data_IF_933344509095
#
_entry.id   IF_933344509095
#
_cell.length_a   1.000
_cell.length_b   1.000
_cell.length_c   1.000
_cell.angle_alpha   90.00
_cell.angle_beta   90.00
_cell.angle_gamma   90.00
#
_symmetry.space_group_name_H-M   'P 1'
#
loop_
_entity.id
_entity.type
_entity.pdbx_description
1 polymer ?
#
# COMPACT_ATOMS: atom_id res chain seq x y z
N UNK A 1 16.28 -4.10 34.69
CA UNK A 1 16.01 -4.45 33.18
C UNK A 1 15.25 -4.84 32.73
N UNK A 2 14.00 -4.85 32.98
CA UNK A 2 12.61 -4.69 31.86
C UNK A 2 12.51 -3.62 31.08
N UNK A 3 12.66 -2.45 32.09
CA UNK A 3 12.81 -0.81 30.99
C UNK A 3 13.63 -0.75 29.89
N UNK A 4 15.07 -1.42 30.43
CA UNK A 4 15.87 -1.57 29.35
C UNK A 4 16.05 -2.46 27.93
N UNK A 5 15.05 -3.67 28.13
CA UNK A 5 14.39 -4.31 26.88
C UNK A 5 13.68 -3.23 26.61
N UNK A 6 12.34 -3.38 27.60
CA UNK A 6 11.39 -2.00 26.54
C UNK A 6 12.04 -1.07 25.63
N UNK A 7 12.74 -0.40 26.04
CA UNK A 7 13.14 0.34 25.80
C UNK A 7 14.62 0.72 24.35
N UNK A 8 14.82 -1.00 24.47
CA UNK A 8 15.94 -1.36 23.17
C UNK A 8 15.05 -1.83 22.34
N UNK A 9 13.41 -2.54 22.28
CA UNK A 9 12.75 -2.62 21.36
C UNK A 9 11.70 -1.67 20.75
N UNK A 10 12.40 0.00 21.70
CA UNK A 10 11.58 1.03 21.15
C UNK A 10 12.35 1.61 19.76
N UNK A 11 13.34 1.17 19.59
CA UNK A 11 14.57 2.22 18.83
C UNK A 11 14.44 1.49 17.55
N UNK A 12 14.29 0.95 16.61
CA UNK A 12 14.23 0.65 15.63
C UNK A 12 13.02 0.29 15.00
N UNK A 13 12.39 1.27 13.95
CA UNK A 13 11.48 1.22 12.76
C UNK A 13 11.20 2.32 12.71
N UNK A 14 11.80 3.00 11.44
CA UNK A 14 11.24 4.36 10.34
C UNK A 14 11.07 3.42 9.82
N UNK A 15 9.88 3.62 9.59
CA UNK A 15 9.05 2.90 7.95
C UNK A 15 9.06 4.13 7.08
N UNK A 16 10.01 4.03 6.91
CA UNK A 16 10.61 5.37 6.15
C UNK A 16 9.92 5.45 4.21
N UNK A 17 8.96 4.62 3.68
CA UNK A 17 8.66 4.29 2.72
C UNK A 17 7.12 5.31 2.29
N UNK A 18 6.72 5.76 2.97
CA UNK A 18 5.39 6.26 2.59
C UNK A 18 5.48 7.08 1.77
N UNK A 19 6.77 8.12 1.73
CA UNK A 19 6.85 9.21 1.00
C UNK A 19 6.92 9.25 -0.78
N UNK A 20 6.61 7.76 -1.21
CA UNK A 20 7.36 7.45 -2.91
C UNK A 20 6.09 7.07 -3.78
N UNK A 21 4.81 7.22 -3.06
CA UNK A 21 3.61 6.69 -3.60
C UNK A 21 2.93 7.82 -4.13
N UNK A 22 3.54 8.27 -5.23
CA UNK A 22 2.76 9.55 -6.32
C UNK A 22 3.04 8.61 -7.64
N UNK A 23 1.81 7.99 -8.07
CA UNK A 23 1.28 7.21 -8.82
C UNK A 23 0.59 8.42 -10.06
N UNK A 24 1.68 8.93 -10.63
CA UNK A 24 1.79 10.14 -11.98
C UNK A 24 0.85 9.61 -13.00
N UNK A 25 -0.08 9.06 -12.84
CA UNK A 25 -0.99 8.77 -13.82
C UNK A 25 -1.48 9.79 -14.82
N UNK A 26 -0.82 10.58 -15.93
CA UNK A 26 -0.98 11.38 -16.64
C UNK A 26 -2.26 12.05 -16.51
N UNK A 27 -2.76 12.85 -15.63
CA UNK A 27 -4.15 13.47 -15.41
C UNK A 27 -3.29 14.99 -15.41
N UNK A 28 -2.36 16.01 -16.44
CA UNK A 28 -2.36 17.06 -16.43
C UNK A 28 -2.17 17.71 -17.85
N UNK A 29 -3.05 17.44 -18.67
CA UNK A 29 -4.07 18.35 -19.66
C UNK A 29 -4.52 17.54 -20.63
N UNK A 30 -5.65 17.93 -20.79
CA UNK A 30 -6.87 17.69 -21.78
C UNK A 30 -6.40 18.55 -23.31
N UNK A 31 -5.68 18.17 -23.83
CA UNK A 31 -5.46 18.90 -24.95
C UNK A 31 -6.89 18.50 -25.74
N UNK A 32 -7.45 19.97 -26.62
CA UNK A 32 -8.18 19.51 -27.88
C UNK A 32 -7.48 18.68 -28.73
N UNK A 33 -7.41 17.51 -28.96
CA UNK A 33 -6.85 16.37 -29.95
C UNK A 33 -6.59 15.35 -29.46
N UNK A 34 -6.74 14.13 -29.48
CA UNK A 34 -7.52 12.78 -29.99
C UNK A 34 -8.73 13.11 -29.18
N UNK A 35 -10.04 13.40 -29.80
CA UNK A 35 -11.61 12.64 -29.52
C UNK A 35 -11.48 11.30 -30.67
N UNK A 36 -10.58 10.49 -29.96
CA UNK A 36 -11.00 9.14 -30.15
C UNK A 36 -12.68 8.72 -30.12
N UNK A 37 -13.07 9.01 -31.16
CA UNK A 37 -15.13 8.90 -30.80
C UNK A 37 -15.16 7.15 -30.81
N UNK A 38 -15.14 7.43 -29.57
CA UNK A 38 -15.46 5.96 -29.02
C UNK A 38 -15.67 5.41 -27.53
N UNK A 39 -16.54 4.91 -26.73
CA UNK A 39 -16.92 4.30 -25.28
C UNK A 39 -15.69 4.32 -24.50
N UNK A 40 -14.79 3.50 -25.13
CA UNK A 40 -13.16 3.00 -24.79
C UNK A 40 -12.32 4.35 -23.85
N UNK A 41 -12.65 5.33 -24.88
CA UNK A 41 -11.71 6.58 -24.18
C UNK A 41 -12.23 6.91 -23.10
N UNK A 42 -13.67 7.43 -22.87
CA UNK A 42 -14.40 7.64 -21.17
C UNK A 42 -14.37 6.50 -20.01
N UNK A 43 -14.34 5.10 -20.88
CA UNK A 43 -14.52 4.03 -19.58
C UNK A 43 -12.61 4.14 -19.20
N UNK A 44 -11.98 4.50 -20.19
CA UNK A 44 -10.50 4.51 -19.78
C UNK A 44 -10.09 5.79 -18.68
N UNK A 45 -10.91 6.99 -19.29
CA UNK A 45 -10.46 8.25 -18.16
C UNK A 45 -11.07 7.83 -16.79
N UNK A 46 -12.61 7.59 -17.10
CA UNK A 46 -13.05 7.34 -15.47
C UNK A 46 -12.58 6.09 -14.88
N UNK A 47 -12.65 4.84 -15.14
CA UNK A 47 -11.36 4.16 -14.57
C UNK A 47 -9.47 4.71 -13.81
N UNK A 48 -9.30 5.13 -14.75
CA UNK A 48 -7.49 6.09 -14.10
C UNK A 48 -8.12 6.92 -12.97
N UNK A 49 -9.62 7.49 -13.24
CA UNK A 49 -9.77 8.25 -12.17
C UNK A 49 -10.34 7.99 -10.70
N UNK A 50 -10.97 6.65 -10.65
CA UNK A 50 -11.24 5.91 -9.80
C UNK A 50 -9.67 5.25 -9.63
N UNK A 51 -9.31 4.99 -9.90
CA UNK A 51 -7.42 4.05 -9.69
C UNK A 51 -6.83 5.45 -8.64
N UNK A 52 -6.85 6.68 -9.27
CA UNK A 52 -6.13 7.48 -8.85
C UNK A 52 -6.63 8.42 -7.25
N UNK A 53 -8.13 7.84 -7.00
CA UNK A 53 -8.51 8.09 -6.01
C UNK A 53 -8.43 7.15 -4.62
N UNK A 54 -8.35 6.23 -5.01
CA UNK A 54 -7.88 5.00 -4.16
C UNK A 54 -6.71 4.99 -3.42
N UNK A 55 -5.73 5.08 -4.85
CA UNK A 55 -4.20 5.71 -4.25
C UNK A 55 -4.29 6.73 -3.62
N UNK A 56 -4.74 7.55 -3.91
CA UNK A 56 -5.00 8.87 -3.48
C UNK A 56 -5.33 8.36 -1.04
N UNK A 57 -6.33 7.97 -1.33
CA UNK A 57 -7.04 7.78 -0.13
C UNK A 57 -5.97 6.48 0.93
N UNK A 58 -5.57 5.64 -0.09
CA UNK A 58 -4.52 4.43 0.13
C UNK A 58 -2.86 5.66 0.94
N UNK A 59 -2.44 6.44 -0.13
CA UNK A 59 -1.05 7.12 0.68
C UNK A 59 -1.45 7.75 1.56
N UNK A 60 -2.86 8.48 1.76
CA UNK A 60 -3.01 9.13 3.33
C UNK A 60 -2.92 8.16 4.07
N UNK A 61 -3.57 6.75 4.52
CA UNK A 61 -3.72 5.68 5.01
C UNK A 61 -2.44 5.03 5.56
N UNK A 62 -1.81 4.77 4.51
CA UNK A 62 -0.13 4.48 4.27
C UNK A 62 0.42 5.39 5.61
N UNK A 63 0.23 6.75 5.21
CA UNK A 63 1.12 8.06 6.07
C UNK A 63 0.75 7.61 7.78
N UNK A 64 -0.58 8.04 7.44
CA UNK A 64 -1.21 7.67 9.20
C UNK A 64 -0.74 6.43 9.41
N UNK A 65 -0.99 5.51 8.93
CA UNK A 65 -0.35 4.04 9.61
C UNK A 65 1.33 4.34 10.30
N UNK A 66 2.00 4.45 9.30
CA UNK A 66 3.51 5.14 9.46
C UNK A 66 3.67 5.97 10.77
N UNK A 67 2.85 6.90 11.12
CA UNK A 67 2.87 7.45 11.73
C UNK A 67 2.35 7.12 13.17
N UNK A 68 0.97 5.64 13.27
CA UNK A 68 1.03 4.87 14.39
C UNK A 68 1.82 4.11 14.24
N UNK A 69 3.11 3.20 13.90
CA UNK A 69 3.81 2.50 13.98
C UNK A 69 5.02 3.14 14.74
N UNK A 70 5.30 4.61 14.36
CA UNK A 70 6.29 5.63 14.87
C UNK A 70 5.62 5.80 16.01
N UNK A 71 5.05 6.03 16.75
CA UNK A 71 3.87 6.16 17.84
C UNK A 71 3.87 5.05 18.66
N UNK A 72 3.77 3.68 18.41
CA UNK A 72 3.70 2.28 18.86
C UNK A 72 2.06 2.36 19.69
N UNK A 73 1.19 2.85 18.28
CA UNK A 73 -0.20 3.15 19.10
C UNK A 73 -0.85 1.99 17.79
N UNK A 74 -1.20 0.59 18.61
CA UNK A 74 -1.42 -0.52 17.89
C UNK A 74 -2.87 -0.73 17.62
N UNK A 75 -3.90 0.41 18.57
CA UNK A 75 -5.25 0.66 18.09
C UNK A 75 -5.01 1.90 16.80
N UNK A 76 -4.13 3.03 16.84
CA UNK A 76 -4.14 3.00 15.42
C UNK A 76 -3.64 2.53 14.36
N UNK A 77 -3.00 2.22 14.57
CA UNK A 77 -2.41 0.99 13.54
C UNK A 77 -3.92 -0.03 13.03
N UNK A 78 -4.22 -0.70 13.32
CA UNK A 78 -5.59 -1.46 13.42
C UNK A 78 -6.07 -0.47 12.40
N UNK A 79 -6.61 1.00 13.04
CA UNK A 79 -7.72 1.58 12.24
C UNK A 79 -7.31 2.20 11.43
N UNK A 80 -5.60 2.47 10.94
CA UNK A 80 -5.42 2.88 9.85
C UNK A 80 -5.24 1.81 8.61
N UNK A 81 -4.96 0.86 9.10
CA UNK A 81 -4.92 -0.54 8.00
C UNK A 81 -6.05 -1.13 7.66
N UNK A 82 -7.10 -0.86 8.68
CA UNK A 82 -8.26 -0.98 8.07
C UNK A 82 -8.67 -0.19 6.81
N UNK A 83 -8.40 1.23 7.25
CA UNK A 83 -9.00 1.99 6.07
C UNK A 83 -8.37 1.86 4.87
N UNK A 84 -6.55 1.21 5.30
CA UNK A 84 -6.16 1.51 3.96
C UNK A 84 -6.43 0.23 3.07
N UNK A 85 -7.39 -1.25 3.81
CA UNK A 85 -7.92 -2.31 3.44
C UNK A 85 -8.88 -1.68 2.47
N UNK A 86 -9.58 -1.10 2.84
CA UNK A 86 -10.83 -0.56 1.83
C UNK A 86 -10.44 -0.06 1.03
N UNK A 87 -9.17 0.92 0.72
CA UNK A 87 -8.84 1.83 -0.46
C UNK A 87 -8.28 0.39 -1.12
N UNK A 88 -7.50 -0.55 -0.79
CA UNK A 88 -6.67 -1.25 -1.70
C UNK A 88 -8.13 -2.28 -2.31
N UNK A 89 -9.08 -2.38 -1.36
CA UNK A 89 -10.15 -2.84 -2.10
C UNK A 89 -11.18 -2.87 -2.98
N UNK A 90 -11.25 -1.17 -2.91
CA UNK A 90 -11.93 -0.03 -3.94
C UNK A 90 -10.81 -0.63 -5.38
N UNK A 91 -9.42 -0.67 -5.40
CA UNK A 91 -8.89 -0.65 -6.06
C UNK A 91 -8.81 -1.63 -6.80
N UNK A 92 -8.81 -2.91 -5.97
CA UNK A 92 -9.10 -4.33 -6.66
C UNK A 92 -10.19 -4.64 -7.33
N UNK A 93 -11.47 -4.19 -7.28
CA UNK A 93 -12.87 -4.09 -7.28
C UNK A 93 -13.13 -3.19 -8.17
N UNK A 94 -12.30 -2.40 -8.98
CA UNK A 94 -12.28 -1.82 -10.36
C UNK A 94 -12.50 -2.57 -11.32
N UNK A 95 -13.68 -2.03 -12.11
CA UNK A 95 -13.78 -3.09 -13.72
C UNK A 95 -12.70 -2.27 -14.35
N UNK A 96 -11.86 -3.23 -14.96
CA UNK A 96 -11.01 -2.65 -15.89
C UNK A 96 -11.21 -2.70 -17.35
N UNK A 97 -11.60 -1.31 -18.47
CA UNK A 97 -11.63 -2.05 -19.68
C UNK A 97 -11.19 -3.17 -19.81
N UNK A 98 -11.04 -3.97 -21.18
CA UNK A 98 -10.41 -4.73 -21.85
C UNK A 98 -9.37 -4.63 -22.24
N UNK A 99 -8.70 -3.53 -22.32
CA UNK A 99 -7.41 -3.13 -22.71
C UNK A 99 -6.72 -2.79 -21.56
N UNK A 100 -6.93 -2.42 -20.52
CA UNK A 100 -6.34 -2.83 -19.06
C UNK A 100 -6.80 -4.07 -18.15
N UNK A 101 -7.28 -5.34 -18.49
CA UNK A 101 -7.26 -6.15 -17.96
C UNK A 101 -5.44 -6.61 -16.95
N UNK A 102 -5.02 -6.77 -18.05
CA UNK A 102 -3.52 -6.98 -17.88
C UNK A 102 -2.58 -6.18 -16.14
N UNK A 103 -3.49 -4.95 -16.69
CA UNK A 103 -2.90 -3.88 -15.78
C UNK A 103 -3.34 -3.62 -14.34
N UNK A 104 -4.97 -4.63 -14.25
CA UNK A 104 -5.56 -5.14 -12.84
C UNK A 104 -4.79 -6.33 -12.62
N UNK A 105 -3.90 -6.84 -12.73
CA UNK A 105 -3.53 -7.99 -12.15
C UNK A 105 -2.43 -7.30 -11.12
N UNK A 106 -1.43 -6.60 -12.11
CA UNK A 106 -0.38 -5.58 -10.75
C UNK A 106 -0.80 -4.87 -10.36
N UNK A 107 -2.07 -4.10 -10.13
CA UNK A 107 -3.08 -3.70 -8.95
C UNK A 107 -3.52 -4.72 -8.00
N UNK A 108 -4.09 -6.00 -8.23
CA UNK A 108 -4.66 -6.59 -7.50
C UNK A 108 -3.41 -7.45 -6.64
N UNK A 109 -2.35 -7.69 -7.30
CA UNK A 109 -0.84 -8.09 -6.76
C UNK A 109 -0.19 -7.30 -5.84
N UNK A 110 -0.14 -5.88 -6.10
CA UNK A 110 0.02 -5.08 -5.38
C UNK A 110 -1.14 -4.86 -4.34
N UNK A 111 -2.09 -4.52 -4.10
CA UNK A 111 -2.94 -4.84 -3.05
C UNK A 111 -3.02 -6.11 -2.09
N UNK A 112 -2.80 -7.10 -2.53
CA UNK A 112 -2.81 -8.16 -2.10
C UNK A 112 -1.26 -8.45 -0.93
N UNK A 113 -0.30 -8.05 -1.65
CA UNK A 113 1.19 -7.86 -0.67
C UNK A 113 1.21 -6.57 0.14
N UNK A 114 0.05 -5.24 -0.06
CA UNK A 114 0.52 -4.49 1.06
C UNK A 114 -0.91 -4.67 2.09
N UNK A 115 -1.94 -5.43 1.94
CA UNK A 115 -2.82 -6.14 2.84
C UNK A 115 -1.70 -6.86 3.71
N UNK A 116 -0.91 -7.89 3.26
CA UNK A 116 -0.38 -9.08 3.88
C UNK A 116 0.47 -7.88 5.16
N UNK A 117 1.46 -7.26 4.48
CA UNK A 117 2.57 -5.92 5.11
C UNK A 117 1.67 -5.26 6.31
N UNK A 118 0.75 -4.96 5.64
CA UNK A 118 0.25 -4.08 6.80
C UNK A 118 -0.56 -4.99 8.44
N UNK A 119 -1.26 -6.26 8.03
CA UNK A 119 -1.53 -6.91 8.93
C UNK A 119 -0.19 -7.49 9.43
N UNK A 120 0.71 -8.02 8.84
CA UNK A 120 2.04 -8.23 9.49
C UNK A 120 2.69 -7.57 10.35
N UNK A 121 2.45 -5.98 10.29
CA UNK A 121 3.15 -5.45 11.09
C UNK A 121 2.10 -4.60 12.54
N UNK A 122 0.68 -4.80 11.81
CA UNK A 122 -0.19 -4.83 12.88
C UNK A 122 -0.44 -6.61 13.88
N UNK A 123 0.11 -7.59 13.66
CA UNK A 123 0.14 -8.97 14.47
C UNK A 123 1.84 -8.53 15.20
N UNK A 124 2.82 -8.42 14.26
CA UNK A 124 4.23 -8.33 15.06
C UNK A 124 3.70 -7.13 16.42
N UNK A 125 2.98 -5.74 16.31
CA UNK A 125 3.31 -4.89 17.29
C UNK A 125 1.86 -5.51 18.57
N UNK A 126 1.08 -5.77 17.69
CA UNK A 126 0.06 -6.55 18.99
C UNK A 126 1.01 -7.61 20.08
N UNK A 127 1.49 -8.38 19.40
CA UNK A 127 2.43 -9.18 20.01
C UNK A 127 3.35 -8.82 20.87
N UNK A 128 4.04 -8.11 20.36
CA UNK A 128 4.75 -7.15 21.26
C UNK A 128 4.12 -6.44 22.16
N UNK A 129 3.08 -5.45 22.33
CA UNK A 129 2.29 -5.45 23.09
C UNK A 129 1.64 -6.22 23.96
N UNK A 130 1.31 -7.31 23.89
CA UNK A 130 0.83 -8.37 24.70
C UNK A 130 1.33 -9.01 25.25
N UNK A 131 3.06 -8.87 25.28
CA UNK A 131 3.53 -9.86 26.00
C UNK A 131 4.33 -9.59 27.55
N UNK A 132 4.34 -10.56 28.11
CA UNK A 132 4.70 -10.40 29.64
C UNK A 132 5.79 -11.37 29.94
N UNK A 133 6.14 -11.37 31.25
CA UNK A 133 7.50 -11.31 31.87
C UNK A 133 7.14 -13.59 31.67
N UNK A 134 6.23 -14.10 31.95
CA UNK A 134 5.62 -15.27 31.46
C UNK A 134 5.58 -15.66 30.28
N UNK A 135 5.25 -15.21 29.46
CA UNK A 135 5.13 -15.34 27.79
C UNK A 135 6.32 -14.00 27.25
N UNK A 136 7.02 -14.00 27.14
CA UNK A 136 8.10 -12.64 26.68
C UNK A 136 7.70 -13.35 24.93
N UNK A 137 7.81 -11.95 24.69
CA UNK A 137 8.00 -11.65 22.96
C UNK A 137 9.96 -12.07 22.54
N UNK A 138 9.31 -13.04 21.66
CA UNK A 138 10.82 -13.79 21.02
C UNK A 138 11.24 -12.47 19.91
N UNK A 139 12.27 -11.91 20.33
CA UNK A 139 13.25 -11.35 19.80
C UNK A 139 14.37 -11.72 18.81
N UNK A 140 14.57 -13.01 18.88
CA UNK A 140 15.49 -13.75 17.76
C UNK A 140 14.87 -13.79 16.30
N UNK A 141 13.76 -14.05 16.17
CA UNK A 141 13.28 -13.86 15.18
C UNK A 141 12.33 -12.69 14.39
N UNK A 142 12.63 -11.71 15.43
CA UNK A 142 11.64 -10.14 15.03
C UNK A 142 12.93 -9.61 13.72
N UNK A 143 14.09 -9.24 14.14
CA UNK A 143 14.61 -8.58 12.69
C UNK A 143 13.90 -9.34 11.14
N UNK A 144 14.03 -10.75 11.12
CA UNK A 144 13.38 -11.20 10.06
C UNK A 144 12.41 -11.63 9.59
N UNK A 145 11.25 -11.28 10.54
CA UNK A 145 9.64 -10.94 10.58
C UNK A 145 9.38 -9.87 9.75
N UNK A 146 10.31 -8.99 10.49
CA UNK A 146 10.47 -7.23 10.22
C UNK A 146 10.49 -7.17 8.52
N UNK A 147 12.06 -8.20 8.35
CA UNK A 147 12.68 -7.78 6.64
C UNK A 147 11.31 -8.92 5.75
N UNK A 148 10.47 -9.78 6.30
CA UNK A 148 9.37 -10.15 5.37
C UNK A 148 8.57 -9.24 5.35
N UNK A 149 7.92 -8.87 6.26
CA UNK A 149 6.75 -7.52 6.30
C UNK A 149 7.57 -6.44 4.91
N UNK A 150 8.37 -5.93 5.35
CA UNK A 150 9.13 -5.24 4.34
C UNK A 150 9.20 -5.28 3.02
N UNK A 151 9.66 -6.84 2.81
CA UNK A 151 9.51 -7.23 1.39
C UNK A 151 8.24 -7.10 1.20
N UNK A 152 7.11 -7.62 2.00
CA UNK A 152 5.79 -7.36 1.04
C UNK A 152 5.36 -6.25 1.03
N UNK A 153 5.63 -5.46 1.61
CA UNK A 153 5.68 -3.79 1.21
C UNK A 153 5.97 -3.13 0.43
N UNK A 154 7.42 -3.59 0.16
CA UNK A 154 8.30 -3.13 -1.07
C UNK A 154 7.42 -3.76 -2.40
N UNK A 155 7.46 -5.24 -2.63
CA UNK A 155 6.81 -6.12 -3.34
C UNK A 155 5.26 -5.45 -3.84
N UNK A 156 4.66 -4.80 -3.04
CA UNK A 156 3.29 -3.91 -3.18
C UNK A 156 3.12 -3.16 -3.93
N UNK A 157 4.02 -2.39 -3.30
CA UNK A 157 4.84 -0.91 -4.21
C UNK A 157 4.83 -1.17 -5.53
N UNK A 158 5.84 -1.77 -5.48
CA UNK A 158 6.25 -2.35 -6.84
C UNK A 158 5.45 -2.84 -7.94
N UNK A 159 4.55 -3.66 -7.39
CA UNK A 159 3.70 -3.85 -8.11
C UNK A 159 2.62 -2.87 -8.89
N UNK A 160 2.19 -1.72 -7.91
CA UNK A 160 1.45 -0.62 -7.88
C UNK A 160 1.89 0.01 -8.98
N UNK A 161 3.23 0.11 -9.19
CA UNK A 161 3.91 0.73 -9.83
C UNK A 161 4.32 0.25 -11.42
N UNK A 162 4.07 -1.05 -11.32
CA UNK A 162 4.55 -1.66 -12.68
C UNK A 162 3.13 -1.88 -13.12
N UNK A 163 2.26 -1.91 -12.89
CA UNK A 163 0.26 -1.11 -13.36
C UNK A 163 0.53 0.08 -13.61
N UNK A 164 0.82 1.16 -13.19
CA UNK A 164 1.25 2.39 -13.91
C UNK A 164 2.04 2.88 -14.83
N UNK A 165 2.96 1.91 -15.19
CA UNK A 165 4.14 2.19 -16.12
C UNK A 165 3.34 0.97 -17.24
N UNK A 166 2.89 -0.16 -17.19
CA UNK A 166 2.09 -0.68 -18.28
C UNK A 166 0.96 0.16 -18.81
N UNK A 167 0.22 1.11 -17.71
CA UNK A 167 -0.60 2.13 -18.57
C UNK A 167 -0.20 3.04 -19.40
N UNK A 168 1.40 3.52 -18.88
CA UNK A 168 1.69 4.34 -20.18
C UNK A 168 2.21 3.69 -21.09
N UNK A 169 2.67 2.44 -21.02
CA UNK A 169 3.02 2.01 -22.79
C UNK A 169 1.90 1.44 -23.40
N UNK A 170 0.74 1.24 -22.31
CA UNK A 170 -0.39 0.94 -23.79
C UNK A 170 -1.31 2.04 -24.19
N UNK A 171 -0.81 3.45 -23.63
CA UNK A 171 -1.03 4.87 -24.61
C UNK A 171 0.04 5.38 -26.07
N UNK A 172 1.20 4.89 -25.36
CA UNK A 172 2.31 5.16 -26.33
C UNK A 172 2.14 4.24 -27.67
N UNK A 173 1.38 3.10 -27.55
CA UNK A 173 1.54 2.23 -28.71
C UNK A 173 0.21 2.69 -29.33
N UNK A 174 -0.45 3.22 -29.21
CA UNK A 174 -1.84 3.88 -29.55
C UNK A 174 -1.58 5.26 -30.52
#
# INVERSE_FOLDING_TARGET
MQKVLKSACKQVLALAAVAGLVLVLAGCVAGPQQAATGENANANSQYMAQVNQAVEELSTKLGAFDDAVSRNDVVSMRTQADGAFAALDKLDQLQPPEALKEVQEYYSDGCASLKEALSGYVDLYTEIDSATDQQPFDYSTYEQRLASIQSAYDTGLQALRAGDQKVTELRSDQ
#
